data_IF_431027210454
#
_entry.id   IF_431027210454
#
_cell.length_a   1.000
_cell.length_b   1.000
_cell.length_c   1.000
_cell.angle_alpha   90.00
_cell.angle_beta   90.00
_cell.angle_gamma   90.00
#
_symmetry.space_group_name_H-M   'P 1'
#
loop_
_entity.id
_entity.type
_entity.pdbx_description
1 polymer ?
#
# COMPACT_ATOMS: atom_id res chain seq x y z
N UNK A 1 -19.59 -18.26 -8.38
CA UNK A 1 -18.79 -19.19 -8.24
C UNK A 1 -17.49 -18.18 -7.16
N UNK A 2 -17.17 -19.29 -6.27
CA UNK A 2 -16.47 -18.67 -5.41
C UNK A 2 -14.90 -18.89 -6.00
N UNK A 3 -14.63 -18.07 -5.08
CA UNK A 3 -12.89 -18.08 -5.57
C UNK A 3 -12.58 -18.69 -4.22
N UNK A 4 -11.56 -19.13 -4.34
CA UNK A 4 -10.61 -19.98 -2.95
C UNK A 4 -10.54 -18.56 -2.19
N UNK A 5 -10.20 -18.57 -0.99
CA UNK A 5 -9.63 -17.36 -0.20
C UNK A 5 -8.35 -16.85 -0.57
N UNK A 6 -7.83 -15.60 -1.51
CA UNK A 6 -6.88 -15.40 -2.13
C UNK A 6 -5.92 -15.46 -0.88
N UNK A 7 -4.77 -16.12 -1.17
CA UNK A 7 -3.21 -15.32 -0.54
C UNK A 7 -3.11 -14.40 -1.13
N UNK A 8 -2.70 -13.33 -0.27
CA UNK A 8 -2.41 -12.00 -0.93
C UNK A 8 -0.99 -12.21 -1.40
N UNK A 9 -1.17 -11.38 -2.60
CA UNK A 9 -0.27 -11.61 -3.42
C UNK A 9 0.29 -10.28 -3.54
N UNK A 10 1.59 -10.20 -3.86
CA UNK A 10 2.16 -9.14 -3.52
C UNK A 10 2.26 -7.97 -4.97
N UNK A 11 1.55 -8.57 -6.12
CA UNK A 11 1.99 -8.06 -6.87
C UNK A 11 0.47 -7.38 -7.26
N UNK A 12 -0.74 -8.01 -6.57
CA UNK A 12 -2.08 -7.71 -6.28
C UNK A 12 -1.81 -6.74 -5.51
N UNK A 13 -1.59 -6.45 -3.97
CA UNK A 13 -1.70 -5.49 -3.28
C UNK A 13 -1.41 -4.51 -4.03
N UNK A 14 0.07 -4.87 -4.35
CA UNK A 14 1.04 -3.46 -5.02
C UNK A 14 0.15 -2.81 -6.22
N UNK A 15 -0.44 -3.34 -7.09
CA UNK A 15 -1.43 -2.73 -7.77
C UNK A 15 -2.66 -2.29 -6.78
N UNK A 16 -3.46 -2.88 -6.27
CA UNK A 16 -4.35 -2.09 -5.28
C UNK A 16 -3.87 -0.99 -4.95
N UNK A 17 -3.05 -0.78 -3.94
CA UNK A 17 -2.43 0.59 -3.06
C UNK A 17 -2.01 1.36 -4.26
N UNK A 18 -1.31 1.25 -5.74
CA UNK A 18 -1.03 2.33 -6.27
C UNK A 18 -2.27 2.69 -6.90
N UNK A 19 -3.57 1.58 -7.26
CA UNK A 19 -4.31 2.33 -7.57
C UNK A 19 -5.71 3.77 -6.89
N UNK A 20 -5.58 3.27 -5.63
CA UNK A 20 -5.87 3.90 -4.13
C UNK A 20 -5.02 5.27 -4.70
N UNK A 21 -3.57 5.29 -4.69
CA UNK A 21 -2.87 6.56 -4.87
C UNK A 21 -3.19 7.16 -5.69
N UNK A 22 -3.47 6.14 -6.89
CA UNK A 22 -3.44 7.51 -8.02
C UNK A 22 -5.11 7.95 -7.97
N UNK A 23 -5.82 7.44 -7.54
CA UNK A 23 -7.12 7.83 -7.36
C UNK A 23 -7.58 9.21 -6.31
N UNK A 24 -6.69 9.05 -5.18
CA UNK A 24 -6.94 9.46 -4.04
C UNK A 24 -5.84 10.99 -3.64
N UNK A 25 -4.65 10.42 -4.17
CA UNK A 25 -4.25 11.17 -3.86
C UNK A 25 -3.18 12.25 -4.72
N UNK A 26 -2.37 11.61 -5.46
CA UNK A 26 -2.29 12.19 -6.77
C UNK A 26 -2.97 13.15 -7.74
N UNK A 27 -2.28 13.98 -8.35
CA UNK A 27 -3.18 15.03 -8.91
C UNK A 27 -3.28 13.95 -10.64
N UNK A 28 -4.35 14.53 -10.90
CA UNK A 28 -4.78 13.83 -12.77
C UNK A 28 -3.47 14.28 -13.50
N UNK A 29 -3.31 13.27 -14.17
CA UNK A 29 -1.90 13.04 -15.06
C UNK A 29 -0.88 12.99 -14.59
N UNK A 30 -0.68 12.59 -13.30
CA UNK A 30 0.46 12.77 -13.04
C UNK A 30 0.75 11.16 -11.82
N UNK A 31 0.11 10.37 -12.45
CA UNK A 31 -0.23 9.05 -11.64
C UNK A 31 1.48 8.76 -11.42
N UNK A 32 1.52 7.34 -10.08
CA UNK A 32 2.86 6.83 -9.64
C UNK A 32 2.56 5.15 -10.29
N UNK A 33 3.51 4.92 -10.91
CA UNK A 33 3.53 3.07 -10.99
C UNK A 33 4.41 2.53 -9.05
N UNK A 34 3.75 0.99 -9.22
CA UNK A 34 3.89 0.28 -8.01
C UNK A 34 5.29 0.93 -7.25
N UNK A 35 6.64 1.05 -8.06
CA UNK A 35 7.53 1.06 -7.18
C UNK A 35 8.05 2.56 -7.54
N UNK A 36 7.36 3.48 -7.59
CA UNK A 36 7.82 4.89 -7.43
C UNK A 36 7.63 4.46 -5.57
N UNK A 37 8.79 5.52 -5.81
CA UNK A 37 9.08 6.25 -4.29
C UNK A 37 8.25 7.20 -4.09
N UNK A 38 7.38 7.19 -2.48
CA UNK A 38 6.55 7.68 -2.38
C UNK A 38 7.22 9.45 -2.06
N UNK A 39 8.12 9.81 -1.26
CA UNK A 39 8.75 10.54 -1.26
C UNK A 39 8.94 12.07 -2.40
N UNK A 40 9.81 10.61 -3.24
CA UNK A 40 9.82 11.41 -4.32
C UNK A 40 8.81 11.99 -5.40
N UNK A 41 7.76 10.95 -5.16
CA UNK A 41 6.19 11.79 -6.01
C UNK A 41 5.86 12.72 -5.15
N UNK A 42 6.30 13.11 -4.12
CA UNK A 42 5.31 13.80 -3.70
C UNK A 42 4.15 13.50 -2.15
N UNK A 43 4.48 12.40 -2.12
CA UNK A 43 3.12 11.48 -0.96
C UNK A 43 4.04 12.21 0.54
N UNK A 44 3.06 12.95 0.91
CA UNK A 44 3.64 13.50 2.54
C UNK A 44 3.09 12.75 3.68
N UNK A 45 3.28 12.92 4.51
CA UNK A 45 2.67 12.54 5.93
C UNK A 45 1.58 12.07 5.62
N UNK A 46 0.17 13.15 5.58
CA UNK A 46 -1.27 13.07 5.43
C UNK A 46 -1.40 11.81 4.56
N UNK A 47 -0.62 12.09 3.29
CA UNK A 47 -0.84 10.82 2.29
C UNK A 47 -0.35 9.42 2.49
N UNK A 48 0.37 9.21 3.33
CA UNK A 48 0.81 8.27 3.36
C UNK A 48 -0.26 7.72 4.79
N UNK A 49 -0.72 8.73 5.55
CA UNK A 49 -1.47 8.23 6.34
C UNK A 49 -2.95 7.40 6.34
N UNK A 50 -3.08 8.20 4.55
CA UNK A 50 -4.83 7.97 3.88
C UNK A 50 -4.21 6.76 3.53
N UNK A 51 -3.04 6.49 3.34
CA UNK A 51 -2.36 4.44 2.59
C UNK A 51 -2.90 3.76 3.48
N UNK A 52 -2.33 4.33 4.86
CA UNK A 52 -2.14 3.24 5.82
C UNK A 52 -3.57 3.17 6.48
N UNK A 53 -4.71 3.93 6.36
CA UNK A 53 -5.96 4.06 6.69
C UNK A 53 -6.71 3.28 5.82
N UNK A 54 -6.24 3.41 4.28
CA UNK A 54 -6.73 2.42 3.54
C UNK A 54 -6.14 0.89 3.81
N UNK A 55 -5.19 0.61 3.81
CA UNK A 55 -4.53 -0.68 3.89
C UNK A 55 -5.86 -1.10 5.27
N UNK A 56 -6.19 -0.56 6.80
CA UNK A 56 -6.72 -0.94 7.25
C UNK A 56 -8.02 -1.52 6.78
N UNK A 57 -8.80 -0.81 6.48
CA UNK A 57 -9.92 -0.68 5.32
C UNK A 57 -9.83 -1.84 4.97
N UNK A 58 -9.33 -2.18 3.51
CA UNK A 58 -9.22 -2.98 2.84
C UNK A 58 -8.61 -4.73 3.16
N UNK A 59 -7.56 -4.46 4.29
CA UNK A 59 -6.63 -5.70 4.78
C UNK A 59 -7.38 -6.18 6.00
N UNK A 60 -8.36 -5.30 6.76
CA UNK A 60 -8.38 -5.26 8.34
C UNK A 60 -6.95 -5.43 9.38
N UNK A 61 -5.82 -4.68 8.97
CA UNK A 61 -4.79 -4.97 9.35
C UNK A 61 -4.20 -3.27 9.78
N UNK A 62 -3.91 -2.84 10.52
CA UNK A 62 -3.49 -1.55 10.74
C UNK A 62 -1.81 -1.90 11.18
N UNK A 63 -1.03 -1.08 10.61
CA UNK A 63 0.99 -1.06 10.96
C UNK A 63 1.14 -0.78 12.19
N UNK A 64 1.96 -1.10 12.91
CA UNK A 64 2.37 -1.30 14.29
C UNK A 64 3.28 0.16 13.76
N UNK A 65 3.18 0.72 14.60
CA UNK A 65 4.52 2.16 14.56
C UNK A 65 5.56 1.81 14.97
N UNK A 66 6.12 0.94 15.46
CA UNK A 66 7.49 0.37 15.08
C UNK A 66 7.91 -0.29 13.65
N UNK A 67 6.73 -0.63 12.56
CA UNK A 67 6.91 -1.15 11.62
C UNK A 67 6.76 -0.06 10.35
N UNK A 68 6.82 1.34 10.69
CA UNK A 68 6.21 2.55 10.07
C UNK A 68 8.01 3.16 9.95
N UNK A 69 9.13 2.14 9.01
CA UNK A 69 10.10 2.76 8.59
C UNK A 69 10.31 3.01 7.53
N UNK A 70 11.27 3.65 6.80
CA UNK A 70 11.13 3.46 5.24
C UNK A 70 11.12 2.65 4.26
N UNK A 71 11.96 1.86 4.83
CA UNK A 71 12.04 0.25 4.00
C UNK A 71 10.37 -0.34 3.81
N UNK A 72 9.85 0.19 5.13
CA UNK A 72 8.52 -1.33 4.82
C UNK A 72 7.64 0.16 4.00
N UNK A 73 7.71 1.55 4.10
CA UNK A 73 6.92 2.32 3.38
C UNK A 73 7.20 3.55 2.35
N UNK A 74 8.28 2.87 1.93
CA UNK A 74 9.13 3.92 0.67
C UNK A 74 7.56 3.75 -1.11
N UNK A 75 7.41 3.04 -1.05
CA UNK A 75 6.48 2.70 -2.35
C UNK A 75 5.16 1.68 -2.11
N UNK A 76 4.41 1.81 -2.81
CA UNK A 76 3.92 0.86 -3.23
C UNK A 76 3.86 -0.83 -2.88
N UNK A 77 4.57 -0.97 -3.64
CA UNK A 77 5.31 -2.30 -3.79
C UNK A 77 6.31 -2.41 -2.69
N UNK A 78 6.96 -1.94 -2.07
CA UNK A 78 7.69 -2.12 -0.32
C UNK A 78 6.65 -2.37 0.42
N UNK A 79 5.31 -1.63 0.59
CA UNK A 79 4.27 -1.43 1.47
C UNK A 79 3.55 -3.22 1.55
N UNK A 80 3.59 -3.49 0.04
CA UNK A 80 2.89 -4.77 -0.28
C UNK A 80 3.46 -5.94 -0.26
N UNK A 81 4.68 -5.94 -0.13
CA UNK A 81 5.80 -6.82 0.34
C UNK A 81 5.74 -6.95 1.60
N UNK A 82 5.70 -6.02 2.91
CA UNK A 82 5.16 -5.81 3.85
C UNK A 82 4.00 -6.34 4.27
N UNK A 83 2.79 -6.04 3.69
CA UNK A 83 1.59 -6.86 3.84
C UNK A 83 1.86 -8.41 3.90
N UNK A 84 2.19 -8.72 2.64
CA UNK A 84 2.16 -10.24 2.31
C UNK A 84 3.35 -10.56 3.37
N UNK A 85 3.86 -10.22 4.16
CA UNK A 85 5.13 -10.99 5.04
C UNK A 85 4.22 -11.34 6.07
N UNK A 86 2.67 -10.08 6.63
CA UNK A 86 2.91 -10.88 7.87
C UNK A 86 1.53 -11.90 8.34
N UNK A 87 1.44 -12.83 9.16
CA UNK A 87 1.23 -14.06 9.41
C UNK A 87 -0.42 -13.76 9.34
N UNK A 88 -0.85 -12.28 10.05
CA UNK A 88 -2.08 -12.21 10.60
C UNK A 88 -2.87 -12.49 8.91
N UNK A 89 -2.29 -11.87 7.82
CA UNK A 89 -2.82 -11.66 6.82
C UNK A 89 -2.77 -12.78 5.63
N UNK A 90 -2.03 -14.10 6.23
CA UNK A 90 -2.08 -14.58 4.52
C UNK A 90 -2.48 -16.11 5.37
#
# INVERSE_FOLDING_TARGET
MLRPPARLDANGVATTLTDFVNATIMAPGRPITPDADFETAGVDSMGLLKVLLFIEAEFGFWMPDEDLVEENVASPRALAAYICRRPELS
#
